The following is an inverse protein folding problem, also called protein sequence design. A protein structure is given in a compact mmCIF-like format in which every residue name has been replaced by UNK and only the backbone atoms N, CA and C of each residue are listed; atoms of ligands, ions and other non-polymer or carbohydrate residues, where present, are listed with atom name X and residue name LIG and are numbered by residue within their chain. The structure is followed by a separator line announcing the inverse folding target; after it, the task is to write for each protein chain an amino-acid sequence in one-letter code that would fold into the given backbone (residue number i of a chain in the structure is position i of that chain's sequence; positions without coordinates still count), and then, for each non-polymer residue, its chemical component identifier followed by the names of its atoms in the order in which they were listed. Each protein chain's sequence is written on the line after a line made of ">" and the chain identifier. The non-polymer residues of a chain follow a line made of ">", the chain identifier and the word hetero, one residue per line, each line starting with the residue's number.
data_IF_959639441369
#
_entry.id   IF_959639441369
#
_cell.length_a   1.000
_cell.length_b   1.000
_cell.length_c   1.000
_cell.angle_alpha   90.00
_cell.angle_beta   90.00
_cell.angle_gamma   90.00
#
_symmetry.space_group_name_H-M   'P 1'
#
loop_
_entity.id
_entity.type
_entity.pdbx_description
1 polymer ?
#
# COMPACT_ATOMS: atom_id res chain seq x y z
N UNK A 1 8.70 -10.47 4.96
CA UNK A 1 8.89 -10.30 6.32
C UNK A 1 8.62 -8.89 6.55
N UNK A 2 8.01 -8.09 7.64
CA UNK A 2 7.51 -6.65 7.79
C UNK A 2 8.45 -5.83 8.22
N UNK A 3 9.02 -4.90 7.36
CA UNK A 3 9.92 -3.68 7.54
C UNK A 3 9.61 -2.82 8.32
N UNK A 4 8.11 -2.19 7.60
CA UNK A 4 7.25 -1.22 8.17
C UNK A 4 5.88 -1.34 7.83
N UNK A 5 4.87 -0.48 8.64
CA UNK A 5 3.13 -0.69 8.04
C UNK A 5 2.62 0.88 7.99
N UNK A 6 1.76 1.12 7.64
CA UNK A 6 0.90 2.41 7.53
C UNK A 6 -0.32 1.58 7.42
N UNK A 7 -1.55 2.64 7.96
CA UNK A 7 -2.98 2.82 7.82
C UNK A 7 -3.60 3.96 7.73
N UNK A 8 -4.26 3.76 6.09
CA UNK A 8 -4.76 4.84 5.79
C UNK A 8 -6.18 4.50 6.19
N UNK A 9 -6.74 5.31 7.30
CA UNK A 9 -7.92 5.95 7.52
C UNK A 9 -8.83 6.62 6.45
N UNK A 10 -9.83 6.84 6.41
CA UNK A 10 -11.29 7.81 6.19
C UNK A 10 -11.39 8.92 7.23
N UNK A 11 -12.10 9.54 6.79
CA UNK A 11 -12.51 10.60 7.65
C UNK A 11 -13.21 10.41 8.90
N UNK A 12 -13.64 8.97 8.49
CA UNK A 12 -14.57 8.44 10.00
C UNK A 12 -13.71 7.55 10.97
N UNK A 13 -12.23 7.65 10.76
CA UNK A 13 -11.12 6.73 11.53
C UNK A 13 -11.04 5.71 11.06
N UNK A 14 -12.01 5.23 10.04
CA UNK A 14 -11.76 3.46 9.50
C UNK A 14 -10.52 3.64 8.64
N UNK A 15 -10.34 2.47 8.80
CA UNK A 15 -8.89 1.76 7.86
C UNK A 15 -9.37 1.41 6.84
N UNK A 16 -9.41 2.54 6.01
CA UNK A 16 -9.44 2.10 4.40
C UNK A 16 -8.70 1.21 3.65
N UNK A 17 -7.27 1.38 4.11
CA UNK A 17 -5.75 0.71 3.73
C UNK A 17 -5.09 0.48 4.69
N UNK A 18 -4.35 -0.95 4.75
CA UNK A 18 -3.17 -0.98 4.54
C UNK A 18 -1.98 -1.12 3.89
N UNK A 19 -1.10 -0.28 4.57
CA UNK A 19 0.05 -0.68 3.72
C UNK A 19 1.46 -1.31 4.03
N UNK A 20 1.86 -2.43 3.82
CA UNK A 20 2.81 -3.38 4.55
C UNK A 20 4.14 -2.99 3.53
N UNK A 21 5.30 -2.38 4.37
CA UNK A 21 6.80 -2.27 3.64
C UNK A 21 7.23 -4.12 3.82
N UNK A 22 7.95 -4.62 2.66
CA UNK A 22 8.01 -5.78 2.56
C UNK A 22 9.72 -5.76 2.72
N UNK A 23 10.54 -7.22 3.16
CA UNK A 23 12.04 -7.02 3.07
C UNK A 23 12.56 -6.83 1.59
N UNK A 24 11.78 -7.26 0.73
CA UNK A 24 12.31 -7.50 -0.77
C UNK A 24 12.08 -5.96 -1.36
N UNK A 25 11.67 -4.37 -0.39
CA UNK A 25 11.79 -3.36 -0.72
C UNK A 25 10.30 -2.94 -1.38
N UNK A 26 8.91 -3.86 -1.76
CA UNK A 26 7.94 -3.48 -2.29
C UNK A 26 7.13 -3.19 -1.27
N UNK A 27 5.65 -2.93 -1.47
CA UNK A 27 5.07 -2.00 -0.46
C UNK A 27 3.67 -3.16 -1.22
N UNK A 28 3.04 -3.78 0.15
CA UNK A 28 2.03 -4.76 -0.49
C UNK A 28 0.74 -3.96 0.37
N UNK A 29 -0.54 -3.41 -0.46
CA UNK A 29 -1.26 -2.65 -0.64
C UNK A 29 -2.65 -3.55 -0.05
N UNK A 30 -3.44 -3.32 1.23
CA UNK A 30 -4.22 -4.22 1.42
C UNK A 30 -5.82 -3.16 1.37
N UNK A 31 -6.97 -3.17 0.52
CA UNK A 31 -7.81 -3.02 0.22
C UNK A 31 -9.05 -3.47 1.13
N UNK A 32 -9.87 -2.04 1.99
CA UNK A 32 -10.83 -2.25 3.35
C UNK A 32 -12.02 -1.51 2.50
N UNK A 33 -13.16 -1.85 2.99
CA UNK A 33 -13.44 -3.60 2.98
C UNK A 33 -13.80 -4.50 1.66
N UNK A 34 -12.94 -5.46 1.52
CA UNK A 34 -12.83 -6.21 0.40
C UNK A 34 -11.37 -7.39 0.39
N UNK A 35 -10.65 -6.77 1.16
CA UNK A 35 -9.37 -7.96 1.43
C UNK A 35 -8.92 -8.10 0.27
N UNK A 36 -8.97 -7.33 -1.13
CA UNK A 36 -8.39 -7.18 -2.33
C UNK A 36 -6.63 -6.74 -1.96
N UNK A 37 -6.00 -7.09 -2.67
CA UNK A 37 -4.47 -6.98 -2.21
C UNK A 37 -3.40 -6.62 -3.34
N UNK A 38 -2.78 -5.60 -3.88
CA UNK A 38 -2.00 -4.77 -4.84
C UNK A 38 -0.95 -5.31 -4.68
N UNK A 39 0.27 -5.23 -5.08
CA UNK A 39 1.74 -5.12 -4.54
C UNK A 39 1.94 -3.82 -5.39
N UNK A 40 3.18 -3.29 -5.05
CA UNK A 40 3.65 -1.96 -5.53
C UNK A 40 5.17 -1.71 -5.35
N UNK A 41 6.09 -1.27 -6.36
CA UNK A 41 7.25 -1.02 -6.08
C UNK A 41 7.19 0.53 -5.45
N UNK A 42 7.60 1.26 -4.85
CA UNK A 42 7.10 2.63 -3.85
C UNK A 42 8.36 3.19 -4.47
N UNK A 43 9.41 2.64 -5.11
CA UNK A 43 10.31 4.14 -5.67
C UNK A 43 10.43 3.99 -7.51
N UNK A 44 9.28 3.12 -8.10
CA UNK A 44 9.26 3.83 -9.23
C UNK A 44 7.44 4.02 -9.45
N UNK A 45 6.57 3.93 -8.35
CA UNK A 45 5.75 4.20 -8.39
C UNK A 45 4.78 2.75 -9.12
N UNK A 46 5.13 2.08 -9.61
CA UNK A 46 4.79 0.96 -10.42
C UNK A 46 3.76 0.32 -9.74
N UNK A 47 2.82 -0.97 -10.33
CA UNK A 47 1.98 -1.55 -9.84
C UNK A 47 2.37 -2.84 -10.04
N UNK A 48 2.49 -3.81 -9.36
CA UNK A 48 3.55 -4.76 -10.29
C UNK A 48 2.05 -6.18 -10.31
N UNK A 49 0.86 -5.97 -9.65
CA UNK A 49 -0.22 -6.64 -9.59
C UNK A 49 -1.25 -6.47 -10.81
N UNK A 50 -0.95 -7.47 -11.24
CA UNK A 50 -1.97 -7.47 -13.01
C UNK A 50 -3.40 -6.84 -13.04
N UNK A 51 -3.95 -5.96 -13.97
CA UNK A 51 -5.08 -5.53 -13.81
C UNK A 51 -6.06 -5.24 -12.63
N UNK A 52 -4.94 -4.49 -11.33
CA UNK A 52 -5.68 -3.88 -10.24
C UNK A 52 -4.83 -2.54 -10.70
N UNK A 53 -5.52 -1.22 -10.25
CA UNK A 53 -5.16 0.07 -10.31
C UNK A 53 -5.41 0.60 -9.03
N UNK A 54 -4.42 1.34 -8.89
CA UNK A 54 -3.67 1.76 -7.53
C UNK A 54 -4.00 3.07 -7.45
N UNK A 55 -4.97 4.05 -6.75
CA UNK A 55 -4.76 5.35 -6.80
C UNK A 55 -3.52 6.56 -6.68
N UNK A 56 -3.09 7.29 -7.22
CA UNK A 56 -2.27 8.16 -6.84
C UNK A 56 -1.79 8.37 -5.40
N UNK A 57 -2.76 8.54 -4.96
CA UNK A 57 -2.39 9.05 -3.15
C UNK A 57 -2.13 7.79 -2.79
N UNK A 58 -2.53 6.47 -3.22
CA UNK A 58 -1.81 5.49 -2.14
C UNK A 58 -0.60 5.20 -2.88
N UNK A 59 -0.33 5.28 -4.00
CA UNK A 59 1.13 5.18 -4.66
C UNK A 59 2.27 6.39 -3.66
N UNK A 60 1.74 7.47 -3.41
CA UNK A 60 2.19 8.60 -2.52
C UNK A 60 2.41 8.16 -1.25
N UNK A 61 2.03 7.63 -0.31
CA UNK A 61 2.06 6.91 0.95
C UNK A 61 2.84 5.71 1.19
N UNK A 62 3.06 5.02 -0.24
CA UNK A 62 3.30 3.89 -0.23
C UNK A 62 4.85 4.16 -0.29
N UNK A 63 5.36 5.14 -1.37
CA UNK A 63 6.52 6.13 -1.56
C UNK A 63 7.21 6.64 -0.45
N UNK A 64 5.91 7.05 0.64
CA UNK A 64 6.79 7.77 1.98
C UNK A 64 6.96 6.61 3.01
N UNK A 65 6.87 5.42 2.82
CA UNK A 65 7.01 4.36 3.62
C UNK A 65 8.41 4.54 3.99
N UNK A 66 8.93 4.13 5.53
CA UNK A 66 10.46 4.00 5.71
C UNK A 66 10.38 3.00 6.27
N UNK A 67 11.73 1.93 6.95
CA UNK A 67 11.95 1.25 7.58
C UNK A 67 11.86 1.76 8.77
#
# INVERSE_FOLDING_TARGET
>A
MELARALVLDCQGRTTHTLVLEVDGTVTIRFHPGGAEARVDPRTRTVLTPSVTVPAGLLDEAAALRP
#
